data_IF_636649149561
#
_entry.id   IF_636649149561
#
_cell.length_a   1.000
_cell.length_b   1.000
_cell.length_c   1.000
_cell.angle_alpha   90.00
_cell.angle_beta   90.00
_cell.angle_gamma   90.00
#
_symmetry.space_group_name_H-M   'P 1'
#
loop_
_entity.id
_entity.type
_entity.pdbx_description
1 polymer ?
#
# COMPACT_ATOMS: atom_id res chain seq x y z
N UNK A 1 2.62 30.26 -25.24
CA UNK A 1 3.47 29.42 -24.89
C UNK A 1 4.01 29.12 -23.43
N UNK A 2 4.16 27.88 -23.22
CA UNK A 2 4.10 27.38 -22.11
C UNK A 2 4.85 27.81 -21.09
N UNK A 3 4.52 28.00 -19.70
CA UNK A 3 4.52 27.97 -18.23
C UNK A 3 3.82 26.85 -17.60
N UNK A 4 4.92 25.16 -18.08
CA UNK A 4 5.76 24.56 -17.30
C UNK A 4 4.60 24.49 -15.93
N UNK A 5 4.17 23.25 -15.73
CA UNK A 5 3.63 22.12 -14.38
C UNK A 5 4.78 22.17 -13.25
N UNK A 6 5.25 23.32 -12.17
CA UNK A 6 5.68 23.61 -11.29
C UNK A 6 5.48 23.13 -10.15
N UNK A 7 5.78 21.86 -9.30
CA UNK A 7 5.78 21.35 -7.76
C UNK A 7 4.02 21.17 -7.83
N UNK A 8 3.61 19.93 -8.39
CA UNK A 8 2.47 19.08 -7.79
C UNK A 8 2.92 17.52 -7.51
N UNK A 9 4.17 17.65 -6.76
CA UNK A 9 4.48 15.87 -6.69
C UNK A 9 5.53 15.59 -5.47
N UNK A 10 5.10 16.77 -4.23
CA UNK A 10 5.65 16.67 -3.23
C UNK A 10 4.74 15.95 -2.04
N UNK A 11 3.47 15.46 -2.13
CA UNK A 11 2.96 14.44 -1.00
C UNK A 11 2.10 13.67 -2.09
N UNK A 12 2.97 12.75 -2.22
CA UNK A 12 3.15 11.31 -2.52
C UNK A 12 3.56 10.17 -1.55
N UNK A 13 2.60 9.46 -0.48
CA UNK A 13 3.40 9.07 0.77
C UNK A 13 4.68 8.04 -0.16
N UNK A 14 5.00 7.18 0.92
CA UNK A 14 6.25 6.15 0.29
C UNK A 14 5.89 5.51 -0.90
N UNK A 15 6.41 5.27 -1.48
CA UNK A 15 6.16 4.71 -3.06
C UNK A 15 6.41 3.07 -2.49
N UNK A 16 5.46 1.95 -3.43
CA UNK A 16 6.00 0.42 -3.45
C UNK A 16 7.55 0.23 -2.76
N UNK A 17 8.29 0.47 -3.46
CA UNK A 17 9.64 -0.07 -3.62
C UNK A 17 10.15 0.51 -2.05
N UNK A 18 10.05 1.55 -1.43
CA UNK A 18 9.89 2.14 -0.64
C UNK A 18 9.16 0.90 0.94
N UNK A 19 8.19 1.15 0.97
CA UNK A 19 6.92 0.06 1.63
C UNK A 19 7.84 -1.15 1.55
N UNK A 20 8.07 -1.94 0.93
CA UNK A 20 8.35 -2.98 0.67
C UNK A 20 10.04 -3.07 1.16
N UNK A 21 10.91 -2.45 1.08
CA UNK A 21 12.40 -2.38 1.88
C UNK A 21 11.77 -2.27 3.29
N UNK A 22 11.36 -1.61 3.78
CA UNK A 22 10.75 -1.37 5.58
C UNK A 22 10.47 -2.72 5.44
N UNK A 23 9.87 -3.26 4.96
CA UNK A 23 8.66 -4.64 5.32
C UNK A 23 9.97 -5.70 5.51
N UNK A 24 11.18 -6.04 4.15
CA UNK A 24 12.30 -6.36 4.44
C UNK A 24 13.33 -6.30 5.61
N UNK A 25 13.35 -4.77 6.28
CA UNK A 25 14.39 -4.86 6.72
C UNK A 25 13.28 -5.40 8.50
N UNK A 26 12.13 -5.22 8.47
CA UNK A 26 11.07 -5.44 9.04
C UNK A 26 11.61 -7.02 9.86
N UNK A 27 11.25 -7.65 8.20
CA UNK A 27 11.84 -9.25 8.67
C UNK A 27 13.19 -9.77 9.26
N UNK A 28 14.03 -9.35 8.61
CA UNK A 28 15.20 -9.15 9.11
C UNK A 28 15.75 -8.85 10.40
N UNK A 29 15.16 -7.87 11.26
CA UNK A 29 15.42 -7.54 12.67
C UNK A 29 14.21 -8.88 13.72
N UNK A 30 13.25 -8.86 13.00
CA UNK A 30 12.40 -10.32 13.47
C UNK A 30 13.26 -11.36 13.53
N UNK A 31 13.54 -12.12 12.56
CA UNK A 31 14.15 -12.71 11.85
C UNK A 31 15.60 -13.45 12.85
N UNK A 32 16.34 -12.45 13.24
CA UNK A 32 17.54 -12.14 14.46
C UNK A 32 16.98 -12.67 15.43
N UNK A 33 16.06 -12.24 15.95
CA UNK A 33 15.52 -12.59 17.77
C UNK A 33 16.05 -12.10 18.63
N UNK A 34 17.23 -10.92 18.66
CA UNK A 34 17.56 -10.45 19.32
C UNK A 34 16.74 -9.03 20.38
N UNK A 35 15.42 -8.52 20.30
CA UNK A 35 14.54 -8.08 19.90
C UNK A 35 13.79 -8.38 21.58
N UNK A 36 13.69 -7.03 22.34
CA UNK A 36 12.85 -7.33 23.14
C UNK A 36 11.27 -7.66 22.71
N UNK A 37 10.64 -8.29 23.63
CA UNK A 37 9.26 -8.71 23.16
C UNK A 37 7.97 -7.66 22.70
N UNK A 38 7.96 -6.56 23.55
CA UNK A 38 7.78 -5.11 23.22
C UNK A 38 8.12 -4.51 21.58
N UNK A 39 9.17 -4.57 21.13
CA UNK A 39 9.67 -4.48 19.80
C UNK A 39 9.18 -4.96 19.15
N UNK A 40 9.52 -6.33 19.30
CA UNK A 40 9.09 -7.43 18.68
C UNK A 40 7.49 -7.69 18.00
N UNK A 41 6.36 -6.56 18.94
CA UNK A 41 5.39 -6.56 18.31
C UNK A 41 4.85 -5.32 17.41
N UNK A 42 5.59 -4.65 18.13
CA UNK A 42 5.48 -3.12 17.44
C UNK A 42 6.30 -3.52 16.03
N UNK A 43 7.42 -3.88 15.57
CA UNK A 43 7.88 -3.84 14.28
C UNK A 43 6.61 -5.08 13.86
N UNK A 44 6.09 -5.91 14.55
CA UNK A 44 4.93 -6.45 13.73
C UNK A 44 3.84 -6.23 13.43
N UNK A 45 3.45 -4.90 14.00
CA UNK A 45 2.18 -4.38 13.83
C UNK A 45 2.44 -3.42 12.91
N UNK A 46 3.56 -2.76 12.48
CA UNK A 46 4.49 -1.97 11.53
C UNK A 46 4.05 -2.55 10.34
N UNK A 47 4.92 -4.12 10.35
CA UNK A 47 4.50 -4.64 9.40
C UNK A 47 3.65 -5.12 8.53
N UNK A 48 2.60 -5.50 9.45
CA UNK A 48 1.11 -6.05 9.12
C UNK A 48 0.74 -4.53 8.14
N UNK A 49 0.83 -3.83 8.76
CA UNK A 49 0.08 -1.80 8.15
C UNK A 49 0.77 -1.63 6.84
N UNK A 50 2.21 -1.36 6.54
CA UNK A 50 3.02 -1.83 5.79
C UNK A 50 2.33 -2.72 4.70
N UNK A 51 1.86 -3.53 4.50
CA UNK A 51 1.39 -4.94 4.06
C UNK A 51 0.18 -4.35 3.31
N UNK A 52 -0.31 -4.04 4.65
CA UNK A 52 -1.88 -3.41 3.57
C UNK A 52 -1.62 -2.01 3.06
N UNK A 53 -1.10 -1.46 3.22
CA UNK A 53 -0.70 -0.42 2.44
C UNK A 53 0.02 -0.51 0.53
N UNK A 54 0.98 -2.07 1.27
CA UNK A 54 1.33 -2.01 -0.25
C UNK A 54 -0.26 -2.97 -1.16
N UNK A 55 -0.96 -3.74 -0.77
CA UNK A 55 -2.11 -4.22 -1.00
C UNK A 55 -2.36 -3.10 -1.92
N UNK A 56 -2.98 -2.00 -1.18
CA UNK A 56 -3.93 -1.05 -1.85
C UNK A 56 -3.05 -0.08 -3.02
N UNK A 57 -1.38 0.08 -2.51
CA UNK A 57 -1.23 0.58 -3.82
C UNK A 57 -0.99 -0.29 -5.12
N UNK A 58 -0.96 -1.52 -5.13
CA UNK A 58 -1.15 -2.68 -6.46
C UNK A 58 -2.49 -2.54 -6.77
N UNK A 59 -3.43 -3.01 -5.77
CA UNK A 59 -5.07 -2.67 -6.48
C UNK A 59 -5.11 -1.17 -7.63
N UNK A 60 -4.64 0.12 -7.11
CA UNK A 60 -5.00 1.23 -7.52
C UNK A 60 -4.16 1.16 -8.90
N UNK A 61 -3.00 0.24 -8.85
CA UNK A 61 -2.04 0.16 -9.98
C UNK A 61 -3.19 -0.67 -11.18
N UNK A 62 -3.27 -1.86 -10.63
CA UNK A 62 -3.87 -2.74 -11.12
C UNK A 62 -5.26 -2.02 -11.83
N UNK A 63 -5.90 -1.11 -11.14
CA UNK A 63 -7.62 -0.63 -11.31
C UNK A 63 -7.11 0.32 -12.84
N UNK A 64 -6.20 1.37 -12.49
CA UNK A 64 -5.46 2.12 -13.34
C UNK A 64 -4.71 1.21 -14.89
N UNK A 65 -4.59 0.46 -14.75
CA UNK A 65 -4.35 -1.04 -16.20
C UNK A 65 -5.35 -1.13 -16.13
N UNK A 66 -6.29 -1.57 -15.89
CA UNK A 66 -7.71 -2.09 -16.04
C UNK A 66 -8.42 -1.10 -17.39
N UNK A 67 -8.51 0.28 -16.39
CA UNK A 67 -9.29 1.18 -17.18
C UNK A 67 -8.64 1.41 -18.77
N UNK A 68 -7.03 1.57 -18.63
CA UNK A 68 -6.36 2.21 -19.58
C UNK A 68 -6.82 0.32 -21.13
N UNK A 69 -6.87 -0.69 -20.30
CA UNK A 69 -7.19 -1.52 -21.65
C UNK A 69 -8.72 -1.88 -21.18
N UNK A 70 -9.41 -1.50 -20.90
CA UNK A 70 -10.87 -1.85 -21.20
C UNK A 70 -11.75 -0.85 -21.48
N UNK A 71 -11.32 0.66 -21.30
CA UNK A 71 -11.75 1.75 -21.34
C UNK A 71 -13.00 1.92 -19.87
N UNK A 72 -13.49 0.84 -19.36
CA UNK A 72 -14.69 0.86 -18.19
C UNK A 72 -13.67 1.22 -16.82
N UNK A 73 -14.54 2.28 -16.26
CA UNK A 73 -14.07 2.82 -14.69
C UNK A 73 -14.31 1.31 -13.91
N UNK A 74 -13.81 0.94 -12.70
CA UNK A 74 -13.56 0.21 -11.72
C UNK A 74 -15.22 0.01 -11.43
N UNK A 75 -16.24 -0.77 -11.74
CA UNK A 75 -17.14 -1.74 -10.53
C UNK A 75 -17.28 -1.30 -9.33
N UNK A 76 -16.77 -0.18 -8.46
CA UNK A 76 -17.18 0.39 -7.33
C UNK A 76 -18.65 0.32 -6.89
N UNK A 77 -19.27 -0.98 -6.77
CA UNK A 77 -20.74 -0.91 -5.60
C UNK A 77 -21.46 -2.90 -5.68
N UNK A 78 -20.87 -3.69 -5.55
CA UNK A 78 -21.50 -5.01 -4.74
C UNK A 78 -20.70 -5.49 -3.74
N UNK A 79 -20.34 -4.79 -2.52
CA UNK A 79 -19.92 -5.62 -1.87
C UNK A 79 -20.28 -4.89 -0.45
N UNK A 80 -21.57 -4.85 0.30
CA UNK A 80 -22.22 -4.67 1.31
C UNK A 80 -23.54 -4.98 1.29
N UNK A 81 -24.71 -5.38 1.00
CA UNK A 81 -25.73 -5.92 1.12
C UNK A 81 -26.04 -7.34 1.64
N UNK A 82 -25.43 -7.89 2.45
CA UNK A 82 -26.24 -9.10 3.39
C UNK A 82 -27.35 -8.71 4.14
N UNK A 83 -28.63 -8.39 3.62
CA UNK A 83 -29.74 -8.85 4.67
C UNK A 83 -29.34 -9.79 5.88
N UNK A 84 -29.03 -9.69 7.03
CA UNK A 84 -28.63 -10.66 7.68
C UNK A 84 -30.65 -10.30 7.94
N UNK A 85 -31.09 -11.99 7.65
CA UNK A 85 -32.93 -11.99 8.43
C UNK A 85 -32.51 -12.06 9.72
#
# INVERSE_FOLDING_TARGET
MAQNRRAKSAQAGPGFESLLARIEEIVARLEKGDLPLEDSVQLFEEGMRLCTDCTRLLDQAETRVRVLLEGEPPAEAEAQSEPAS
#
